data_IF_266617117701
#
_entry.id   IF_266617117701
#
_cell.length_a   1.000
_cell.length_b   1.000
_cell.length_c   1.000
_cell.angle_alpha   90.00
_cell.angle_beta   90.00
_cell.angle_gamma   90.00
#
_symmetry.space_group_name_H-M   'P 1'
#
loop_
_entity.id
_entity.type
_entity.pdbx_description
1 polymer ?
#
# COMPACT_ATOMS: atom_id res chain seq x y z
N UNK A 1 -6.58 -2.77 -16.14
CA UNK A 1 -6.35 -1.41 -15.57
C UNK A 1 -5.00 -1.65 -14.72
N UNK A 2 -3.71 -0.73 -15.22
CA UNK A 2 -2.67 -0.72 -14.52
C UNK A 2 -2.33 -0.80 -13.25
N UNK A 3 -1.83 -1.58 -12.75
CA UNK A 3 -1.82 -1.53 -11.18
C UNK A 3 -0.50 -0.48 -10.77
N UNK A 4 -0.74 0.38 -10.46
CA UNK A 4 0.03 1.54 -10.15
C UNK A 4 1.02 1.33 -8.63
N UNK A 5 -0.05 0.38 -7.84
CA UNK A 5 1.09 0.18 -6.53
C UNK A 5 0.94 -1.60 -6.48
N UNK A 6 1.72 -1.90 -5.38
CA UNK A 6 2.01 -3.34 -5.29
C UNK A 6 1.74 -3.33 -3.60
N UNK A 7 0.98 -2.59 -2.90
CA UNK A 7 0.87 -2.59 -1.57
C UNK A 7 0.46 -3.79 -1.13
N UNK A 8 -0.59 -4.42 -1.84
CA UNK A 8 -1.11 -5.59 -1.26
C UNK A 8 -0.37 -7.30 -1.28
N UNK A 9 0.59 -7.26 -2.43
CA UNK A 9 1.83 -7.81 -2.56
C UNK A 9 2.72 -7.98 -1.06
N UNK A 10 3.11 -6.80 -0.78
CA UNK A 10 4.05 -6.02 0.08
C UNK A 10 3.50 -6.71 1.85
N UNK A 11 2.11 -6.12 1.69
CA UNK A 11 0.97 -6.67 2.95
C UNK A 11 1.12 -8.45 2.94
N UNK A 12 1.46 -9.30 1.89
CA UNK A 12 1.28 -10.77 2.07
C UNK A 12 2.72 -10.76 2.31
N UNK A 13 3.72 -10.38 1.45
CA UNK A 13 5.53 -11.00 2.16
C UNK A 13 5.75 -10.66 3.07
N UNK A 14 4.78 -9.12 3.97
CA UNK A 14 5.05 -9.19 5.42
C UNK A 14 4.04 -9.85 6.15
N UNK A 15 3.15 -10.63 6.50
CA UNK A 15 2.49 -11.57 7.05
C UNK A 15 1.62 -10.20 7.60
N UNK A 16 1.16 -9.43 7.07
CA UNK A 16 0.29 -8.27 7.38
C UNK A 16 -1.05 -8.06 6.97
N UNK A 17 -2.40 -7.47 7.35
CA UNK A 17 -3.50 -7.69 6.95
C UNK A 17 -3.80 -6.62 6.51
N UNK A 18 -4.78 -5.90 5.56
CA UNK A 18 -5.23 -4.69 5.42
C UNK A 18 -5.63 -4.19 6.60
N UNK A 19 -6.68 -4.26 7.88
CA UNK A 19 -7.13 -3.94 9.17
C UNK A 19 -5.87 -3.56 9.63
N UNK A 20 -4.81 -4.22 10.07
CA UNK A 20 -3.50 -3.87 10.46
C UNK A 20 -2.92 -2.61 10.26
N UNK A 21 -2.75 -2.32 8.69
CA UNK A 21 -1.96 -1.11 7.76
C UNK A 21 -2.97 -0.05 8.34
N UNK A 22 -4.50 0.10 8.12
CA UNK A 22 -5.01 0.72 8.52
C UNK A 22 -5.26 1.72 9.89
N UNK A 23 -4.78 0.49 11.05
CA UNK A 23 -4.78 0.90 12.23
C UNK A 23 -3.25 1.99 11.88
N UNK A 24 -2.20 1.20 11.56
CA UNK A 24 -1.16 1.64 11.52
C UNK A 24 -1.04 3.28 10.91
N UNK A 25 -1.45 3.51 9.86
CA UNK A 25 -2.01 4.86 9.09
C UNK A 25 -3.15 5.62 9.26
N UNK A 26 -3.99 5.28 10.60
CA UNK A 26 -4.89 6.33 10.40
C UNK A 26 -6.18 6.30 9.63
N UNK A 27 -6.21 5.49 9.08
CA UNK A 27 -7.12 5.51 8.01
C UNK A 27 -8.72 4.03 7.92
N UNK A 28 -9.66 3.70 7.38
CA UNK A 28 -10.62 2.93 7.28
C UNK A 28 -10.08 2.13 6.48
N UNK A 29 -10.31 0.49 6.99
CA UNK A 29 -10.11 -0.36 5.98
C UNK A 29 -10.75 -0.40 4.68
N UNK A 30 -11.50 0.41 4.33
CA UNK A 30 -12.55 0.24 3.03
C UNK A 30 -11.12 1.46 2.08
N UNK A 31 -10.87 2.10 2.30
CA UNK A 31 -9.37 2.91 1.95
C UNK A 31 -8.20 2.18 1.38
N UNK A 32 -7.80 1.50 2.63
CA UNK A 32 -6.81 0.31 2.67
C UNK A 32 -7.21 -0.48 1.20
N UNK A 33 -8.79 -1.24 1.73
CA UNK A 33 -9.19 -2.38 0.93
C UNK A 33 -8.57 -1.48 -0.46
N UNK A 34 -9.07 -0.27 -1.34
CA UNK A 34 -9.26 0.56 -2.44
C UNK A 34 -7.70 0.76 -3.13
N UNK A 35 -6.52 0.57 -2.25
CA UNK A 35 -5.60 0.51 -2.37
C UNK A 35 -4.74 -0.33 -2.94
N UNK A 36 -5.15 -1.22 -1.89
CA UNK A 36 -4.69 -3.16 -2.28
C UNK A 36 -5.66 -3.57 -3.89
N UNK A 37 -6.90 -2.84 -4.60
CA UNK A 37 -7.60 -3.04 -5.31
C UNK A 37 -6.81 -2.29 -6.46
N UNK A 38 -6.27 -1.70 -6.10
CA UNK A 38 -5.40 -0.61 -7.34
C UNK A 38 -7.12 0.55 -7.49
N UNK A 39 -7.86 0.70 -7.21
CA UNK A 39 -9.20 1.20 -7.75
C UNK A 39 -9.11 3.04 -7.37
N UNK A 40 -8.06 2.96 -5.86
CA UNK A 40 -7.80 4.51 -5.33
C UNK A 40 -6.11 4.39 -5.32
N UNK A 41 -4.91 5.38 -5.29
CA UNK A 41 -4.28 5.42 -5.08
C UNK A 41 -3.88 6.15 -3.56
N UNK A 42 -3.22 5.78 -2.89
CA UNK A 42 -2.47 7.05 -1.89
C UNK A 42 -2.11 8.10 -2.21
N UNK A 43 -1.95 9.26 -1.39
CA UNK A 43 -1.11 10.29 -1.59
C UNK A 43 0.63 9.93 -1.19
N UNK A 44 1.80 10.60 -1.72
CA UNK A 44 2.85 10.47 -1.62
C UNK A 44 2.84 10.52 -0.11
N UNK A 45 2.67 11.04 0.47
CA UNK A 45 2.34 11.24 2.33
C UNK A 45 1.93 9.78 2.90
N UNK A 46 0.86 9.27 2.49
CA UNK A 46 0.56 8.12 2.89
C UNK A 46 1.19 6.91 2.69
N UNK A 47 2.08 6.76 1.07
CA UNK A 47 2.62 5.79 0.92
C UNK A 47 4.30 5.80 1.42
N UNK A 48 4.56 6.84 2.11
CA UNK A 48 5.83 7.04 2.97
C UNK A 48 5.45 6.75 4.56
N UNK A 49 4.07 6.78 4.92
CA UNK A 49 3.68 5.81 6.28
C UNK A 49 3.62 4.57 6.16
N UNK A 50 3.08 4.14 4.92
CA UNK A 50 3.00 2.76 4.72
C UNK A 50 4.41 1.93 4.55
N UNK A 51 4.69 2.28 3.83
CA UNK A 51 6.55 2.39 3.94
C UNK A 51 7.24 2.02 5.00
N UNK A 52 7.38 3.30 5.97
CA UNK A 52 7.46 2.88 7.38
C UNK A 52 7.46 2.45 8.40
N UNK A 53 5.44 1.95 7.82
CA UNK A 53 4.65 0.62 9.19
C UNK A 53 5.22 -0.42 8.67
N UNK A 54 5.60 -0.98 7.04
CA UNK A 54 5.53 -2.02 6.58
C UNK A 54 7.72 -2.41 7.05
N UNK A 55 8.33 -1.52 7.31
CA UNK A 55 9.67 -1.40 7.36
C UNK A 55 10.49 -2.11 5.98
N UNK A 56 9.98 -1.01 4.66
CA UNK A 56 10.03 -0.94 3.48
C UNK A 56 10.51 0.09 2.59
N UNK A 57 11.14 -0.05 1.54
CA UNK A 57 11.39 1.50 0.75
C UNK A 57 9.88 2.09 0.11
N UNK A 58 9.47 3.30 0.06
CA UNK A 58 8.62 3.63 -0.84
C UNK A 58 8.28 2.95 -2.02
N UNK A 59 9.82 2.96 -2.73
CA UNK A 59 9.71 2.41 -3.83
C UNK A 59 9.35 0.93 -4.30
N UNK A 60 9.44 -0.02 -2.86
CA UNK A 60 8.88 -1.51 -3.03
C UNK A 60 7.28 -1.42 -3.32
N UNK A 61 7.00 -0.50 -2.79
CA UNK A 61 5.25 -0.18 -2.56
C UNK A 61 5.37 0.26 -4.21
N UNK A 62 5.09 0.40 -4.97
CA UNK A 62 5.30 1.12 -6.71
C UNK A 62 5.68 -0.26 -7.60
N UNK A 63 4.49 -0.53 -8.45
CA UNK A 63 5.23 -0.70 -9.55
C UNK A 63 6.07 -0.59 -10.61
N UNK A 64 6.70 -1.30 -11.71
CA UNK A 64 7.64 -0.64 -12.32
C UNK A 64 6.76 0.01 -13.31
N UNK A 65 7.42 1.13 -14.38
CA UNK A 65 6.50 1.81 -15.64
C UNK A 65 6.52 0.84 -16.45
N UNK A 66 5.96 0.36 -17.35
CA UNK A 66 5.95 -0.29 -18.35
C UNK A 66 6.47 0.81 -19.19
N UNK A 67 7.43 0.80 -20.42
CA UNK A 67 7.86 1.32 -21.35
C UNK A 67 7.21 1.31 -22.73
#
# INVERSE_FOLDING_TARGET
MKKFNRIKVVLAEKDRTGKWLAAQVGKSNCTVSKWCSNTAQPDLQTLDKIAIALDVSVKDLLNDTEK
#
